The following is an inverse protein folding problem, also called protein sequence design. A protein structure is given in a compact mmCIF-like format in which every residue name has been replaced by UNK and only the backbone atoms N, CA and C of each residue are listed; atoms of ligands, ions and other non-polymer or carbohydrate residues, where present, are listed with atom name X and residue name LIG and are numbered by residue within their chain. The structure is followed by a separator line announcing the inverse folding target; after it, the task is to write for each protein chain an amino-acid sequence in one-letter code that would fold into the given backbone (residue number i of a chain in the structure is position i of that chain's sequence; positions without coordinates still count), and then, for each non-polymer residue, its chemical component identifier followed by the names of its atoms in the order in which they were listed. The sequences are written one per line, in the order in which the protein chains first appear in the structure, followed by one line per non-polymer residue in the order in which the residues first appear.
data_IF_721835020975
#
_entry.id   IF_721835020975
#
_cell.length_a   1.000
_cell.length_b   1.000
_cell.length_c   1.000
_cell.angle_alpha   90.00
_cell.angle_beta   90.00
_cell.angle_gamma   90.00
#
_symmetry.space_group_name_H-M   'P 1'
#
loop_
_entity.id
_entity.type
_entity.pdbx_description
1 polymer ?
#
# COMPACT_ATOMS: atom_id res chain seq x y z
N UNK A 1 -46.37 16.90 -39.99
CA UNK A 1 -47.65 17.17 -38.62
C UNK A 1 -47.03 17.26 -37.31
N UNK A 2 -46.87 18.48 -37.14
CA UNK A 2 -46.57 18.62 -35.24
C UNK A 2 -47.56 18.22 -34.60
N UNK A 3 -46.87 17.85 -33.08
CA UNK A 3 -47.84 18.17 -32.51
C UNK A 3 -46.88 18.10 -30.68
N UNK A 4 -46.92 19.28 -30.36
CA UNK A 4 -46.35 19.58 -29.36
C UNK A 4 -47.79 19.48 -28.16
N UNK A 5 -48.19 19.56 -26.89
CA UNK A 5 -48.29 20.21 -25.83
C UNK A 5 -47.64 18.98 -24.48
N UNK A 6 -47.40 19.59 -24.09
CA UNK A 6 -47.68 21.10 -22.54
C UNK A 6 -48.57 19.97 -21.34
N UNK A 7 -48.32 20.00 -19.96
CA UNK A 7 -47.03 21.05 -19.49
C UNK A 7 -47.85 20.26 -17.53
N UNK A 8 -46.90 20.99 -16.74
CA UNK A 8 -47.69 21.43 -15.36
C UNK A 8 -47.25 19.82 -14.43
N UNK A 9 -47.16 20.26 -12.86
CA UNK A 9 -46.96 20.92 -11.86
C UNK A 9 -46.58 21.01 -10.46
N UNK A 10 -46.22 22.02 -9.93
CA UNK A 10 -46.54 21.75 -7.76
C UNK A 10 -44.89 21.64 -7.61
N UNK A 11 -44.15 22.17 -6.86
CA UNK A 11 -44.09 23.77 -6.32
C UNK A 11 -44.34 22.86 -4.57
N UNK A 12 -43.87 23.65 -3.98
CA UNK A 12 -43.93 24.22 -2.27
C UNK A 12 -42.89 23.23 -1.36
N UNK A 13 -42.69 23.66 -0.56
CA UNK A 13 -42.54 24.49 0.14
C UNK A 13 -41.10 24.88 0.84
N UNK A 14 -40.16 26.22 0.21
CA UNK A 14 -39.67 26.67 1.59
C UNK A 14 -40.63 28.01 2.29
N UNK A 15 -40.35 27.60 3.45
CA UNK A 15 -40.19 29.08 4.51
C UNK A 15 -40.43 28.66 5.99
N UNK A 16 -39.82 28.99 7.12
CA UNK A 16 -39.16 30.03 7.45
C UNK A 16 -38.58 30.55 8.66
N UNK A 17 -37.85 31.51 8.84
CA UNK A 17 -37.52 32.22 10.02
C UNK A 17 -37.39 31.55 11.38
N UNK A 18 -36.47 32.27 12.37
CA UNK A 18 -35.92 32.94 12.55
C UNK A 18 -35.78 33.44 14.20
N UNK A 19 -34.76 34.12 15.04
CA UNK A 19 -34.64 34.90 16.23
C UNK A 19 -33.77 33.63 17.12
N UNK A 20 -33.06 34.21 18.68
CA UNK A 20 -32.10 35.54 18.45
C UNK A 20 -31.48 35.52 19.80
N UNK A 21 -30.29 35.92 20.09
CA UNK A 21 -29.51 36.41 21.10
C UNK A 21 -30.47 36.16 22.48
N UNK A 22 -29.37 35.79 23.28
CA UNK A 22 -29.03 36.18 24.63
C UNK A 22 -28.25 35.02 25.51
N UNK A 23 -26.88 35.89 25.77
CA UNK A 23 -26.54 36.84 26.83
C UNK A 23 -26.22 35.27 28.12
N UNK A 24 -24.56 35.78 28.26
CA UNK A 24 -23.99 35.08 29.84
C UNK A 24 -24.22 33.81 30.44
N UNK A 25 -23.20 33.58 30.64
CA UNK A 25 -22.84 32.16 31.79
C UNK A 25 -21.25 32.93 32.10
N UNK A 26 -20.92 32.66 33.05
CA UNK A 26 -19.60 33.00 33.29
C UNK A 26 -18.84 31.70 34.30
N UNK A 27 -17.53 30.62 33.68
CA UNK A 27 -17.00 30.33 34.76
C UNK A 27 -15.54 31.16 34.92
N UNK A 28 -15.40 31.24 35.86
CA UNK A 28 -14.08 31.40 36.50
C UNK A 28 -13.32 29.95 36.51
N UNK A 29 -12.33 30.09 36.39
CA UNK A 29 -11.36 28.77 36.56
C UNK A 29 -9.85 29.59 36.59
N UNK A 30 -9.46 29.70 37.83
CA UNK A 30 -8.00 29.77 38.70
C UNK A 30 -6.60 30.05 37.30
N UNK A 31 -5.96 31.00 37.23
CA UNK A 31 -4.73 30.88 36.96
C UNK A 31 -3.68 30.62 38.14
N UNK A 32 -2.91 29.52 38.20
CA UNK A 32 -1.56 28.96 39.10
C UNK A 32 -1.25 28.05 38.02
N UNK A 33 0.20 27.70 38.23
CA UNK A 33 1.51 28.74 38.06
C UNK A 33 2.47 28.00 37.26
N UNK A 34 3.50 28.60 36.78
CA UNK A 34 4.65 28.43 36.23
C UNK A 34 5.22 27.19 37.53
N UNK A 35 6.18 26.51 37.14
CA UNK A 35 7.82 26.54 37.23
C UNK A 35 8.11 24.83 37.02
N UNK A 36 9.25 24.86 36.01
CA UNK A 36 10.25 23.96 35.87
C UNK A 36 10.41 22.44 35.70
N UNK A 37 10.90 21.95 34.69
CA UNK A 37 11.80 21.15 33.92
C UNK A 37 12.17 19.67 34.97
N UNK A 38 12.26 18.54 34.70
CA UNK A 38 12.55 18.02 34.57
C UNK A 38 13.00 16.83 32.92
N UNK A 39 13.63 17.25 31.94
CA UNK A 39 13.47 16.49 30.82
C UNK A 39 14.72 15.45 31.31
N UNK A 40 14.69 14.47 31.43
CA UNK A 40 15.74 13.13 30.85
C UNK A 40 15.03 12.13 31.44
N UNK A 41 14.26 11.72 30.70
CA UNK A 41 14.64 9.68 30.18
C UNK A 41 14.53 9.94 28.69
N UNK A 42 15.72 9.49 28.86
CA UNK A 42 16.52 9.02 28.10
C UNK A 42 16.30 7.68 27.63
N UNK A 43 15.08 7.68 27.01
CA UNK A 43 14.65 6.27 25.70
C UNK A 43 15.33 6.29 24.16
N UNK A 44 16.49 6.52 24.59
CA UNK A 44 17.53 6.66 23.04
C UNK A 44 18.32 5.38 22.92
N UNK A 45 17.21 3.95 23.25
CA UNK A 45 17.66 2.84 22.92
C UNK A 45 17.06 1.75 22.21
N UNK A 46 16.55 2.51 20.95
CA UNK A 46 15.98 1.83 19.95
C UNK A 46 16.16 1.89 18.75
N UNK A 47 17.48 2.61 18.39
CA UNK A 47 18.14 2.67 17.38
C UNK A 47 18.88 1.24 17.11
N UNK A 48 17.95 0.63 16.07
CA UNK A 48 18.15 -0.86 15.28
C UNK A 48 19.75 -1.24 15.29
N UNK A 49 19.25 -2.94 15.85
CA UNK A 49 20.87 -3.51 15.79
C UNK A 49 20.97 -3.32 14.04
N UNK A 50 21.60 -2.50 13.63
CA UNK A 50 22.40 -2.60 12.20
C UNK A 50 23.42 -3.53 12.14
N UNK A 51 23.17 -4.83 13.03
CA UNK A 51 23.18 -6.21 12.16
C UNK A 51 23.32 -6.37 10.74
N UNK A 52 24.08 -5.95 9.54
CA UNK A 52 23.80 -6.35 8.42
C UNK A 52 23.34 -7.57 8.11
N UNK A 53 22.23 -7.94 8.13
CA UNK A 53 21.56 -9.12 7.87
C UNK A 53 22.15 -9.61 6.89
N UNK A 54 22.93 -10.53 7.02
CA UNK A 54 23.55 -11.32 5.87
C UNK A 54 22.55 -12.18 4.83
N UNK A 55 21.49 -11.59 4.82
CA UNK A 55 20.40 -12.17 4.00
C UNK A 55 20.50 -11.63 2.16
N UNK A 56 20.70 -12.76 1.45
CA UNK A 56 20.86 -12.70 0.55
C UNK A 56 19.58 -13.38 -0.50
N UNK A 57 19.47 -11.99 -1.29
CA UNK A 57 18.29 -12.25 -2.45
C UNK A 57 17.99 -13.94 -2.89
N UNK A 58 16.95 -14.59 -2.52
CA UNK A 58 17.11 -15.86 -3.54
C UNK A 58 17.47 -15.69 -4.82
N UNK A 59 17.92 -16.22 -5.74
CA UNK A 59 18.19 -16.14 -7.10
C UNK A 59 17.28 -16.63 -8.17
N UNK A 60 16.20 -15.73 -8.73
CA UNK A 60 15.48 -15.80 -9.24
C UNK A 60 15.92 -16.42 -11.16
N UNK A 61 15.39 -17.27 -11.74
CA UNK A 61 15.37 -17.79 -13.01
C UNK A 61 14.53 -17.10 -13.52
N UNK A 62 13.72 -16.92 -15.13
CA UNK A 62 13.05 -16.88 -16.25
C UNK A 62 11.83 -17.96 -15.89
N UNK A 63 11.83 -19.33 -15.42
CA UNK A 63 11.15 -19.86 -14.69
C UNK A 63 10.41 -19.88 -13.55
N UNK A 64 11.07 -18.93 -12.61
CA UNK A 64 10.53 -19.33 -10.99
C UNK A 64 9.44 -18.56 -10.80
N UNK A 65 9.10 -17.37 -11.84
CA UNK A 65 8.20 -16.33 -11.61
C UNK A 65 6.76 -16.47 -12.55
N UNK A 66 6.78 -17.27 -12.92
CA UNK A 66 5.68 -18.09 -13.35
C UNK A 66 5.24 -19.53 -12.65
N UNK A 67 5.84 -19.94 -11.76
CA UNK A 67 5.40 -20.80 -10.59
C UNK A 67 4.50 -20.27 -9.34
N UNK A 68 2.76 -20.20 -9.45
CA UNK A 68 2.46 -19.13 -8.76
C UNK A 68 0.87 -20.51 -7.76
N UNK A 69 0.63 -20.18 -6.71
CA UNK A 69 -0.27 -20.63 -5.95
C UNK A 69 -1.65 -20.32 -6.61
N UNK A 70 -2.08 -20.87 -7.04
CA UNK A 70 -3.69 -20.22 -7.90
C UNK A 70 -4.46 -20.28 -6.81
N UNK A 71 -4.71 -20.46 -5.31
CA UNK A 71 -5.81 -20.83 -4.68
C UNK A 71 -5.16 -19.97 -3.19
N UNK A 72 -4.23 -18.69 -3.03
CA UNK A 72 -3.91 -18.21 -2.27
C UNK A 72 -5.62 -17.37 -1.63
N UNK A 73 -5.49 -16.76 -2.79
CA UNK A 73 -6.90 -16.03 -2.69
C UNK A 73 -7.89 -15.69 -4.14
N UNK A 74 -8.85 -15.44 -4.00
CA UNK A 74 -10.19 -15.43 -4.94
C UNK A 74 -9.56 -14.50 -5.98
N UNK A 75 -9.73 -14.55 -7.33
CA UNK A 75 -9.41 -13.40 -8.39
C UNK A 75 -10.26 -11.87 -8.19
N UNK A 76 -11.33 -12.14 -6.95
CA UNK A 76 -11.77 -10.49 -6.74
C UNK A 76 -11.11 -9.99 -5.96
N UNK A 77 -10.25 -10.87 -5.18
CA UNK A 77 -9.70 -10.10 -4.06
C UNK A 77 -8.39 -9.58 -4.54
N UNK A 78 -7.93 -10.43 -5.71
CA UNK A 78 -6.43 -9.90 -6.40
C UNK A 78 -6.84 -8.69 -7.42
N UNK A 79 -7.88 -8.33 -7.75
CA UNK A 79 -8.52 -7.45 -8.43
C UNK A 79 -8.54 -6.18 -7.47
N UNK A 80 -9.46 -6.03 -6.11
CA UNK A 80 -9.30 -5.26 -5.20
C UNK A 80 -7.68 -4.92 -4.67
N UNK A 81 -6.88 -5.70 -4.78
CA UNK A 81 -5.33 -5.61 -4.16
C UNK A 81 -4.61 -5.01 -5.04
N UNK A 82 -5.09 -5.49 -6.69
CA UNK A 82 -3.99 -4.60 -7.72
C UNK A 82 -4.71 -3.17 -7.87
N UNK A 83 -5.85 -3.03 -7.50
CA UNK A 83 -6.52 -1.21 -7.61
C UNK A 83 -6.13 -0.83 -6.47
N UNK A 84 -6.18 -1.46 -4.87
CA UNK A 84 -5.59 -0.64 -3.68
C UNK A 84 -3.93 -0.19 -3.87
N UNK A 85 -3.07 -1.43 -5.05
CA UNK A 85 -1.87 -0.95 -4.84
C UNK A 85 -1.48 -0.32 -6.05
N UNK A 86 -1.94 0.06 -6.81
CA UNK A 86 -1.62 1.82 -7.42
C UNK A 86 -2.65 2.78 -6.84
N UNK A 87 -3.95 2.46 -6.42
CA UNK A 87 -4.44 3.60 -5.80
C UNK A 87 -3.27 4.20 -4.63
N UNK A 88 -2.77 3.49 -3.58
CA UNK A 88 -1.85 3.82 -2.96
C UNK A 88 -0.37 4.18 -3.55
N UNK A 89 0.06 3.93 -4.55
CA UNK A 89 1.40 4.32 -5.22
C UNK A 89 0.67 5.76 -5.45
N UNK A 90 -0.49 5.96 -6.40
CA UNK A 90 -0.78 7.50 -6.40
C UNK A 90 -0.69 8.91 -5.89
N UNK A 91 -1.09 8.28 -4.78
CA UNK A 91 -1.40 8.67 -3.66
C UNK A 91 0.72 9.21 -2.81
N UNK A 92 0.97 8.40 -2.69
CA UNK A 92 2.49 8.50 -1.67
C UNK A 92 3.13 9.03 -2.52
N UNK A 93 3.49 8.26 -3.91
CA UNK A 93 4.70 8.65 -5.12
C UNK A 93 4.24 9.70 -6.08
N UNK A 94 3.08 10.18 -6.62
CA UNK A 94 2.40 10.44 -8.04
C UNK A 94 2.15 9.37 -8.77
N UNK A 95 1.92 9.74 -10.20
CA UNK A 95 1.52 8.94 -11.15
C UNK A 95 1.96 7.15 -11.46
N UNK A 96 0.71 6.57 -11.72
CA UNK A 96 1.78 4.93 -11.64
C UNK A 96 3.00 5.22 -13.17
N UNK A 97 3.88 4.04 -12.90
CA UNK A 97 4.93 4.32 -13.06
C UNK A 97 5.16 3.70 -14.73
N UNK A 98 6.32 4.02 -15.54
CA UNK A 98 6.15 3.21 -17.06
C UNK A 98 6.94 2.05 -16.59
N UNK A 99 6.63 1.00 -17.60
CA UNK A 99 7.24 -0.20 -17.49
C UNK A 99 8.62 -0.36 -17.43
N UNK A 100 9.25 1.01 -18.26
CA UNK A 100 10.59 1.18 -18.37
C UNK A 100 11.24 1.76 -17.00
N UNK A 101 10.88 2.42 -16.90
CA UNK A 101 11.24 3.08 -15.54
C UNK A 101 11.24 2.07 -14.37
N UNK A 102 10.41 0.82 -14.37
CA UNK A 102 10.54 -0.02 -13.10
C UNK A 102 11.62 -0.86 -13.75
N UNK A 103 12.06 -0.91 -15.19
CA UNK A 103 13.09 -2.22 -15.58
C UNK A 103 14.34 -1.06 -15.45
N UNK A 104 14.87 0.15 -15.19
CA UNK A 104 16.22 0.44 -15.06
C UNK A 104 16.20 1.56 -14.04
N UNK A 105 15.23 1.14 -13.03
CA UNK A 105 15.15 1.64 -11.64
C UNK A 105 15.16 1.04 -10.52
N UNK A 106 15.79 -0.16 -10.28
CA UNK A 106 16.01 -1.23 -8.48
C UNK A 106 15.08 -0.42 -7.53
N UNK A 107 14.94 1.24 -7.14
CA UNK A 107 14.41 1.95 -5.93
C UNK A 107 13.06 1.15 -6.66
N UNK A 108 12.63 1.83 -7.82
CA UNK A 108 11.29 1.70 -8.20
C UNK A 108 10.41 0.52 -7.73
N UNK A 109 11.34 -0.28 -8.90
CA UNK A 109 11.05 -1.77 -8.63
C UNK A 109 10.79 -2.39 -7.38
N UNK A 110 11.50 -2.31 -6.16
CA UNK A 110 11.62 -2.44 -4.93
C UNK A 110 10.63 -1.60 -4.34
N UNK A 111 10.14 -0.31 -4.66
CA UNK A 111 9.16 -0.07 -3.69
C UNK A 111 7.39 -0.62 -4.09
N UNK A 112 7.87 -1.16 -5.30
CA UNK A 112 6.01 -1.81 -6.21
C UNK A 112 6.43 -3.18 -5.54
N UNK A 113 7.48 -3.69 -5.40
CA UNK A 113 7.59 -5.12 -4.15
C UNK A 113 6.78 -5.10 -2.88
N UNK A 114 7.57 -3.78 -2.46
CA UNK A 114 6.85 -3.42 -1.11
C UNK A 114 5.56 -3.48 -0.69
N UNK A 115 4.71 -3.13 -1.96
CA UNK A 115 3.62 -2.39 -1.74
C UNK A 115 3.10 -4.14 -2.21
N UNK A 116 3.44 -5.11 -2.60
CA UNK A 116 3.02 -6.17 -3.12
C UNK A 116 2.69 -6.93 -2.15
N UNK A 117 4.45 -6.98 -1.33
CA UNK A 117 4.30 -8.07 0.14
C UNK A 117 3.61 -7.24 1.16
N UNK A 118 2.85 -6.23 0.84
CA UNK A 118 1.91 -5.37 1.92
C UNK A 118 0.49 -5.73 1.62
N UNK A 119 0.49 -6.41 0.56
CA UNK A 119 -0.95 -6.33 -0.17
C UNK A 119 -1.28 -8.24 -0.16
N UNK A 120 0.09 -9.16 -0.13
CA UNK A 120 0.03 -10.48 0.18
C UNK A 120 -0.58 -11.65 0.98
N UNK A 121 -1.47 -12.48 0.48
CA UNK A 121 -2.10 -12.99 1.29
C UNK A 121 -2.63 -12.79 2.53
N UNK A 122 -3.06 -12.54 3.22
CA UNK A 122 -2.83 -12.29 4.74
C UNK A 122 -3.31 -13.22 6.01
N UNK A 123 -3.35 -14.84 5.06
CA UNK A 123 -3.72 -16.10 5.88
C UNK A 123 -2.77 -16.92 6.07
N UNK A 124 -1.35 -16.37 5.17
CA UNK A 124 0.03 -16.99 5.41
C UNK A 124 0.95 -16.02 5.87
N UNK A 125 1.83 -16.62 6.80
CA UNK A 125 2.67 -15.84 7.90
C UNK A 125 3.89 -15.79 6.16
N UNK A 126 4.58 -14.13 6.13
CA UNK A 126 5.40 -13.52 5.84
C UNK A 126 6.60 -14.06 6.31
N UNK A 127 7.50 -14.87 5.32
CA UNK A 127 8.91 -14.85 5.94
C UNK A 127 9.28 -12.97 6.30
N UNK A 128 9.95 -13.06 7.96
CA UNK A 128 10.62 -12.01 8.50
C UNK A 128 11.16 -11.11 7.30
N UNK A 129 11.94 -11.84 6.24
CA UNK A 129 13.05 -10.88 5.55
C UNK A 129 12.35 -10.08 4.44
N UNK A 130 11.26 -10.52 4.08
CA UNK A 130 10.53 -9.61 2.95
C UNK A 130 9.73 -8.24 3.73
N UNK A 131 9.41 -8.08 5.00
CA UNK A 131 9.07 -6.80 5.34
C UNK A 131 10.05 -5.60 5.39
N UNK A 132 11.66 -6.35 5.29
CA UNK A 132 12.40 -5.37 5.02
C UNK A 132 12.86 -4.49 3.70
N UNK A 133 12.74 -3.38 3.57
CA UNK A 133 12.65 -2.36 2.57
C UNK A 133 14.03 -2.97 1.96
N UNK A 134 14.91 -2.84 2.45
CA UNK A 134 16.15 -2.77 1.90
C UNK A 134 16.69 -4.53 1.23
N UNK A 135 16.03 -5.65 1.58
CA UNK A 135 16.14 -6.62 1.13
C UNK A 135 14.78 -6.86 -0.17
N UNK A 136 13.79 -6.30 -0.44
CA UNK A 136 12.97 -6.17 -1.38
C UNK A 136 13.62 -5.02 -2.54
N UNK A 137 14.40 -4.34 -2.00
CA UNK A 137 15.34 -3.33 -3.13
C UNK A 137 16.39 -4.58 -3.56
N UNK A 138 17.17 -5.07 -2.97
CA UNK A 138 18.10 -6.26 -3.47
C UNK A 138 17.50 -7.40 -4.30
N UNK A 139 16.41 -7.88 -3.99
CA UNK A 139 15.34 -8.64 -4.56
C UNK A 139 15.30 -8.05 -6.39
N UNK A 140 14.85 -6.75 -6.07
CA UNK A 140 14.87 -6.11 -7.22
C UNK A 140 16.24 -5.49 -8.20
N UNK A 141 17.41 -5.77 -7.49
CA UNK A 141 18.47 -5.77 -8.09
C UNK A 141 18.59 -6.78 -9.20
N UNK A 142 17.95 -7.64 -9.21
CA UNK A 142 17.74 -8.92 -10.62
C UNK A 142 17.39 -8.77 -11.54
N UNK A 143 17.59 -8.25 -12.81
CA UNK A 143 16.64 -7.97 -14.15
C UNK A 143 15.98 -8.91 -14.33
N UNK A 144 15.74 -9.82 -14.05
CA UNK A 144 14.66 -10.86 -14.83
C UNK A 144 13.55 -10.31 -13.36
N UNK A 145 13.69 -10.11 -12.25
CA UNK A 145 12.88 -9.89 -11.41
C UNK A 145 11.67 -8.39 -11.64
N UNK A 146 12.97 -7.28 -12.11
CA UNK A 146 12.28 -5.90 -13.07
C UNK A 146 11.72 -6.15 -13.97
N UNK A 147 12.17 -6.92 -15.17
CA UNK A 147 11.60 -7.11 -16.50
C UNK A 147 10.33 -8.12 -16.17
N UNK A 148 10.08 -9.05 -15.21
CA UNK A 148 8.89 -9.64 -14.92
C UNK A 148 7.70 -8.61 -14.28
N UNK A 149 8.18 -7.76 -13.44
CA UNK A 149 7.62 -6.66 -13.13
C UNK A 149 6.97 -5.64 -13.65
N UNK A 150 7.48 -5.34 -14.56
CA UNK A 150 7.35 -4.27 -15.68
C UNK A 150 6.54 -4.92 -16.37
N UNK A 151 6.10 -6.31 -16.95
CA UNK A 151 4.96 -5.93 -17.05
C UNK A 151 3.29 -6.81 -16.53
N UNK A 152 4.19 -6.64 -15.34
CA UNK A 152 3.01 -6.39 -14.45
C UNK A 152 2.05 -5.40 -14.13
N UNK A 153 3.65 -4.28 -13.92
CA UNK A 153 3.28 -2.91 -14.00
C UNK A 153 2.50 -2.58 -15.18
N UNK A 154 2.64 -2.80 -16.70
CA UNK A 154 1.77 -2.29 -18.08
C UNK A 154 0.59 -2.51 -17.75
N UNK A 155 0.35 -4.02 -17.13
CA UNK A 155 -1.39 -5.13 -17.12
C UNK A 155 -2.24 -4.21 -16.03
N UNK A 156 -0.87 -3.61 -14.87
CA UNK A 156 -1.93 -3.18 -13.70
C UNK A 156 -2.27 -4.65 -13.07
N UNK A 157 -1.60 -6.19 -12.86
CA UNK A 157 -2.06 -7.13 -12.70
C UNK A 157 -1.15 -8.10 -12.17
N UNK A 158 -1.22 -8.07 -10.65
CA UNK A 158 -0.07 -8.15 -9.87
C UNK A 158 -0.42 -9.55 -9.40
N UNK A 159 -1.44 -10.34 -9.64
CA UNK A 159 -1.52 -11.69 -9.20
C UNK A 159 -0.55 -12.55 -9.11
N UNK A 160 0.03 -13.03 -10.04
CA UNK A 160 1.65 -13.59 -9.98
C UNK A 160 2.24 -13.49 -8.83
N UNK A 161 2.90 -12.40 -9.18
CA UNK A 161 3.59 -11.62 -7.92
C UNK A 161 3.29 -12.19 -6.41
N UNK A 162 2.09 -11.53 -6.40
CA UNK A 162 1.58 -11.88 -4.67
C UNK A 162 1.26 -13.06 -4.68
N UNK A 163 1.28 -14.24 -5.28
CA UNK A 163 1.20 -15.39 -5.24
C UNK A 163 2.48 -16.37 -5.20
N UNK A 164 3.41 -15.60 -5.18
CA UNK A 164 4.92 -16.78 -5.34
C UNK A 164 5.12 -17.06 -3.94
N UNK A 165 5.34 -17.79 -3.75
CA UNK A 165 5.35 -18.86 -2.61
C UNK A 165 6.87 -18.53 -2.08
N UNK A 166 7.46 -17.85 -2.53
CA UNK A 166 9.06 -17.29 -1.59
C UNK A 166 8.97 -16.31 -0.71
N UNK A 167 7.35 -15.60 -0.47
CA UNK A 167 7.01 -14.72 0.05
C UNK A 167 7.19 -15.53 1.36
N UNK A 168 6.54 -16.88 1.53
CA UNK A 168 5.80 -17.63 2.84
C UNK A 168 6.55 -18.45 3.40
N UNK A 169 6.22 -18.24 4.51
CA UNK A 169 6.90 -19.43 5.28
C UNK A 169 6.57 -20.57 5.01
N UNK A 170 7.39 -21.15 5.12
CA UNK A 170 7.20 -23.27 4.95
C UNK A 170 7.01 -23.28 3.73
N UNK A 171 7.27 -22.40 2.94
CA UNK A 171 7.34 -22.89 1.10
C UNK A 171 8.57 -22.59 0.54
N UNK A 172 9.01 -23.44 -0.18
CA UNK A 172 10.74 -23.60 -0.80
C UNK A 172 10.33 -24.02 -2.46
N UNK A 173 11.10 -22.55 -2.81
CA UNK A 173 11.28 -22.64 -4.21
C UNK A 173 11.81 -24.05 -5.20
N UNK A 174 12.31 -24.23 -3.83
CA UNK A 174 13.01 -26.10 -4.42
C UNK A 174 12.26 -26.91 -4.56
N UNK A 175 10.78 -27.42 -3.83
CA UNK A 175 10.02 -27.93 -3.37
C UNK A 175 9.27 -27.88 -5.31
N UNK A 176 9.34 -26.73 -6.40
CA UNK A 176 8.35 -26.52 -7.41
C UNK A 176 9.22 -26.62 -8.96
N UNK A 177 10.34 -27.24 -8.98
CA UNK A 177 11.30 -27.20 -10.08
C UNK A 177 10.99 -29.11 -10.35
#
# INVERSE_FOLDING_TARGET
MSRVQDMDNQSHQVQTEMLSTTADSSTDAEKLSENDSDLSEDDSELFEDDSETTWTPPRVLKGHLHFVVEDLMSTERHKLHDKALVDLHEILKGPWPAPEDVVKDPDTAGYILWLLVQTAAPTLALRPEWKEAKNLRAFAEQDVVRESLADAVRWKAFTRFRSLVLWYEGYDLQLCL
#
